data_IF_923009799158
#
_entry.id   IF_923009799158
#
_cell.length_a   1.000
_cell.length_b   1.000
_cell.length_c   1.000
_cell.angle_alpha   90.00
_cell.angle_beta   90.00
_cell.angle_gamma   90.00
#
_symmetry.space_group_name_H-M   'P 1'
#
loop_
_entity.id
_entity.type
_entity.pdbx_description
1 polymer ?
#
# COMPACT_ATOMS: atom_id res chain seq x y z
N UNK A 1 17.45 6.35 48.49
CA UNK A 1 18.01 6.75 46.94
C UNK A 1 16.36 7.63 46.59
N UNK A 2 17.03 9.11 45.74
CA UNK A 2 16.04 9.94 45.53
C UNK A 2 15.51 10.43 44.01
N UNK A 3 14.13 10.99 44.16
CA UNK A 3 13.76 10.83 43.12
C UNK A 3 14.03 12.14 42.32
N UNK A 4 14.99 12.85 42.48
CA UNK A 4 15.61 13.66 41.78
C UNK A 4 17.07 13.57 41.08
N UNK A 5 17.72 11.81 41.81
CA UNK A 5 18.63 11.78 40.55
C UNK A 5 18.07 10.75 38.97
N UNK A 6 16.73 10.96 38.83
CA UNK A 6 16.09 10.24 37.83
C UNK A 6 15.57 10.92 36.53
N UNK A 7 15.70 12.54 37.39
CA UNK A 7 15.44 13.34 36.15
C UNK A 7 16.66 14.31 35.29
N UNK A 8 17.59 13.49 35.03
CA UNK A 8 18.96 14.22 34.65
C UNK A 8 19.01 13.04 33.27
N UNK A 9 18.29 12.16 32.69
CA UNK A 9 18.69 11.73 31.61
C UNK A 9 17.52 12.78 30.59
N UNK A 10 18.19 13.40 29.32
CA UNK A 10 17.31 14.03 28.11
C UNK A 10 16.96 12.38 27.61
N UNK A 11 15.46 12.93 28.10
CA UNK A 11 14.70 11.78 27.16
C UNK A 11 15.06 12.09 25.75
N UNK A 12 15.17 11.26 25.14
CA UNK A 12 15.61 11.74 23.31
C UNK A 12 14.06 11.51 23.06
N UNK A 13 13.27 12.04 23.14
CA UNK A 13 12.19 12.21 22.41
C UNK A 13 12.59 12.02 20.51
N UNK A 14 12.63 10.50 20.74
CA UNK A 14 12.28 10.30 18.88
C UNK A 14 11.83 10.74 18.33
N UNK A 15 12.39 11.49 17.14
CA UNK A 15 11.88 12.44 16.26
C UNK A 15 10.55 11.74 15.73
N UNK A 16 9.06 11.78 16.31
CA UNK A 16 7.94 11.26 15.07
C UNK A 16 8.32 12.28 14.18
N UNK A 17 8.78 11.15 13.46
CA UNK A 17 8.84 11.29 12.20
C UNK A 17 7.38 11.45 11.23
N UNK A 18 6.64 12.98 11.24
CA UNK A 18 5.95 13.40 10.47
C UNK A 18 6.54 13.32 8.85
N UNK A 19 6.01 12.62 8.09
CA UNK A 19 6.56 12.63 6.87
C UNK A 19 6.32 13.67 6.44
N UNK A 20 7.34 13.52 5.04
CA UNK A 20 7.85 15.29 4.50
C UNK A 20 6.83 15.85 3.90
N UNK A 21 7.05 16.92 4.56
CA UNK A 21 6.22 18.28 4.44
C UNK A 21 5.53 18.76 3.31
N UNK A 22 5.77 18.33 2.07
CA UNK A 22 4.85 17.66 1.14
C UNK A 22 3.62 16.68 1.55
N UNK A 23 3.40 15.80 1.70
CA UNK A 23 2.68 14.95 2.35
C UNK A 23 1.43 16.15 2.88
N UNK A 24 2.11 16.59 4.23
CA UNK A 24 1.21 17.22 4.95
C UNK A 24 0.30 18.49 4.12
N UNK A 25 1.57 19.13 2.98
CA UNK A 25 0.83 19.94 2.62
C UNK A 25 -0.12 19.40 1.12
N UNK A 26 0.38 18.28 0.57
CA UNK A 26 -0.66 17.65 -0.45
C UNK A 26 -2.13 17.22 0.32
N UNK A 27 -2.13 16.58 1.60
CA UNK A 27 -3.37 16.35 2.86
C UNK A 27 -3.95 17.44 2.75
N UNK A 28 -3.48 18.89 2.70
CA UNK A 28 -4.06 20.30 3.20
C UNK A 28 -4.85 20.32 1.54
N UNK A 29 -3.59 20.54 0.62
CA UNK A 29 -4.32 20.80 -0.82
C UNK A 29 -5.84 20.15 -1.35
N UNK A 30 -5.43 18.45 -0.95
CA UNK A 30 -5.86 17.65 -1.02
C UNK A 30 -7.73 17.91 -0.12
N UNK A 31 -7.51 18.49 0.85
CA UNK A 31 -8.88 18.18 1.92
C UNK A 31 -9.12 20.15 1.09
N UNK A 32 -8.59 20.93 0.53
CA UNK A 32 -9.14 22.51 -0.16
C UNK A 32 -9.88 22.13 -1.34
N UNK A 33 -9.19 20.61 -2.19
CA UNK A 33 -9.62 20.20 -3.62
C UNK A 33 -11.01 19.48 -3.46
N UNK A 34 -11.02 18.83 -2.28
CA UNK A 34 -11.94 18.13 -1.71
C UNK A 34 -13.66 19.36 -1.35
N UNK A 35 -13.16 19.89 -0.81
CA UNK A 35 -14.23 20.76 -0.16
C UNK A 35 -13.87 22.27 -0.38
N UNK A 36 -13.83 22.88 -1.69
CA UNK A 36 -13.82 24.35 -2.17
C UNK A 36 -14.36 24.97 -1.73
N UNK A 37 -15.96 25.15 -1.18
CA UNK A 37 -16.69 25.98 -1.02
C UNK A 37 -16.94 25.63 0.63
N UNK A 38 -16.69 24.72 1.43
CA UNK A 38 -16.49 24.54 2.91
C UNK A 38 -15.70 25.27 4.19
N UNK A 39 -16.46 25.78 5.14
CA UNK A 39 -15.14 26.01 5.59
C UNK A 39 -14.33 24.91 6.35
N UNK A 40 -12.94 25.05 5.99
CA UNK A 40 -11.43 24.20 6.74
C UNK A 40 -12.43 24.23 8.11
N UNK A 41 -12.09 22.63 7.81
CA UNK A 41 -12.66 22.07 9.81
C UNK A 41 -10.89 22.93 10.45
N UNK A 42 -10.83 23.02 11.53
CA UNK A 42 -9.85 23.73 12.69
C UNK A 42 -8.78 22.21 12.67
N UNK A 43 -8.09 22.70 13.13
CA UNK A 43 -6.61 21.72 13.28
C UNK A 43 -7.61 20.60 14.58
N UNK A 44 -6.62 19.35 14.02
CA UNK A 44 -7.76 18.30 15.38
C UNK A 44 -7.79 18.95 16.90
N UNK A 45 -6.84 19.17 17.21
CA UNK A 45 -6.63 19.67 18.81
C UNK A 45 -7.45 21.21 18.95
N UNK A 46 -8.21 21.90 18.37
CA UNK A 46 -9.18 23.26 18.20
C UNK A 46 -10.45 22.45 17.81
N UNK A 47 -10.60 21.35 17.47
CA UNK A 47 -12.28 20.68 16.81
C UNK A 47 -12.95 20.99 17.97
N UNK A 48 -12.55 20.57 18.67
CA UNK A 48 -13.86 20.49 20.69
C UNK A 48 -13.69 22.11 21.21
N UNK A 49 -12.67 22.94 20.87
CA UNK A 49 -13.21 23.83 21.26
C UNK A 49 -14.51 24.76 20.81
N UNK A 50 -14.32 24.47 19.31
CA UNK A 50 -15.09 25.12 18.41
C UNK A 50 -15.95 24.37 18.27
N UNK A 51 -16.70 22.96 18.86
CA UNK A 51 -18.06 22.99 19.03
C UNK A 51 -18.02 22.97 20.49
N UNK A 52 -17.44 23.26 21.56
CA UNK A 52 -17.82 23.27 22.72
C UNK A 52 -17.97 25.20 22.91
N UNK A 53 -17.60 25.99 22.04
CA UNK A 53 -18.04 27.21 21.96
C UNK A 53 -19.56 27.19 21.53
N UNK A 54 -19.50 26.21 20.03
CA UNK A 54 -21.73 26.29 19.58
C UNK A 54 -21.87 26.08 20.67
N UNK A 55 -21.87 24.57 21.15
CA UNK A 55 -23.26 23.67 22.27
C UNK A 55 -23.52 24.71 23.05
N UNK A 56 -22.65 25.67 23.31
CA UNK A 56 -22.78 26.73 25.16
C UNK A 56 -23.39 27.85 24.82
N UNK A 57 -23.62 28.21 23.20
CA UNK A 57 -24.89 29.19 22.22
C UNK A 57 -26.02 28.99 22.58
N UNK A 58 -25.76 27.63 22.14
CA UNK A 58 -27.00 26.89 22.10
C UNK A 58 -27.59 26.31 23.86
N UNK A 59 -26.88 26.30 24.36
CA UNK A 59 -27.85 26.38 25.87
C UNK A 59 -27.93 27.51 26.25
N UNK A 60 -27.23 28.60 26.56
CA UNK A 60 -27.19 29.83 27.09
C UNK A 60 -27.98 31.06 25.63
N UNK A 61 -28.88 30.23 24.53
CA UNK A 61 -29.52 31.09 23.67
C UNK A 61 -28.45 32.60 23.21
N UNK A 62 -27.43 32.12 22.89
CA UNK A 62 -26.63 33.44 22.54
C UNK A 62 -25.92 33.27 21.19
N UNK A 63 -26.76 33.95 20.51
CA UNK A 63 -25.96 33.86 18.77
C UNK A 63 -25.12 35.01 18.46
N UNK A 64 -25.33 36.23 19.26
CA UNK A 64 -24.09 37.44 18.77
C UNK A 64 -22.37 36.83 17.92
N UNK A 65 -22.57 37.38 16.74
CA UNK A 65 -21.52 36.70 16.33
C UNK A 65 -21.21 35.80 15.89
N UNK A 66 -22.35 35.17 15.88
CA UNK A 66 -22.34 33.22 15.61
C UNK A 66 -22.72 33.50 14.06
N UNK A 67 -21.14 32.94 13.06
CA UNK A 67 -21.86 32.85 11.71
C UNK A 67 -22.39 31.55 10.86
N UNK A 68 -22.57 31.73 9.86
CA UNK A 68 -23.28 30.04 8.92
C UNK A 68 -22.12 29.27 9.50
N UNK A 69 -20.88 30.00 8.92
CA UNK A 69 -19.51 29.23 8.59
C UNK A 69 -19.11 28.23 9.79
N UNK A 70 -19.45 29.14 11.03
CA UNK A 70 -18.99 28.43 12.35
C UNK A 70 -20.36 27.73 12.66
N UNK A 71 -21.95 27.59 12.45
CA UNK A 71 -22.26 27.21 12.21
C UNK A 71 -22.44 25.69 11.34
N UNK A 72 -21.60 25.84 10.35
CA UNK A 72 -21.21 24.71 8.92
C UNK A 72 -20.18 23.38 9.73
N UNK A 73 -19.44 24.38 10.33
CA UNK A 73 -17.95 23.44 10.50
C UNK A 73 -18.53 22.78 12.17
N UNK A 74 -19.42 23.34 12.88
CA UNK A 74 -19.78 22.72 14.09
C UNK A 74 -20.62 21.41 14.05
N UNK A 75 -21.19 21.36 12.50
CA UNK A 75 -22.18 20.34 12.48
C UNK A 75 -21.13 19.48 11.94
N UNK A 76 -20.18 20.08 11.61
CA UNK A 76 -18.95 18.62 10.38
C UNK A 76 -18.66 18.29 11.42
N UNK A 77 -17.83 18.07 12.83
CA UNK A 77 -17.40 18.16 13.85
C UNK A 77 -18.34 17.44 14.73
N UNK A 78 -18.84 17.92 15.16
CA UNK A 78 -20.33 16.89 15.93
C UNK A 78 -20.45 15.66 15.67
N UNK A 79 -20.41 15.51 13.50
CA UNK A 79 -20.45 14.04 12.93
C UNK A 79 -19.85 13.20 12.97
N UNK A 80 -18.37 13.30 13.83
CA UNK A 80 -17.16 12.95 13.51
C UNK A 80 -16.95 11.95 14.57
N UNK A 81 -16.82 10.54 14.62
CA UNK A 81 -16.90 9.39 15.61
C UNK A 81 -16.18 10.19 17.09
N UNK A 82 -14.96 10.59 17.27
CA UNK A 82 -14.58 11.17 18.39
C UNK A 82 -15.55 12.35 19.34
N UNK A 83 -16.52 13.05 18.30
CA UNK A 83 -17.32 14.52 19.10
C UNK A 83 -18.81 13.16 19.15
N UNK A 84 -19.22 12.48 18.86
CA UNK A 84 -20.84 11.97 19.39
C UNK A 84 -21.01 11.44 20.67
N UNK A 85 -20.67 12.26 21.53
CA UNK A 85 -21.15 12.59 23.26
C UNK A 85 -22.58 13.09 23.20
N UNK A 86 -23.00 13.15 24.45
CA UNK A 86 -23.93 13.30 25.07
C UNK A 86 -24.27 14.97 24.87
N UNK A 87 -23.28 15.48 25.36
CA UNK A 87 -23.11 16.97 25.37
C UNK A 87 -23.30 18.11 24.38
N UNK A 88 -23.25 17.34 23.24
CA UNK A 88 -23.13 17.73 22.35
C UNK A 88 -24.46 17.73 20.93
N UNK A 89 -25.07 16.49 21.41
CA UNK A 89 -26.53 16.30 21.30
C UNK A 89 -27.61 17.06 20.54
N UNK A 90 -27.57 18.09 21.62
CA UNK A 90 -28.83 19.20 21.54
C UNK A 90 -28.68 20.31 19.98
N UNK A 91 -26.98 20.57 19.87
CA UNK A 91 -26.59 21.61 19.49
C UNK A 91 -26.49 20.96 18.07
N UNK A 92 -25.77 19.20 17.09
CA UNK A 92 -26.13 18.79 16.51
C UNK A 92 -27.90 18.70 15.85
N UNK A 93 -28.89 18.56 17.17
CA UNK A 93 -30.25 18.37 16.43
C UNK A 93 -30.90 19.47 16.44
N UNK A 94 -29.98 20.89 16.59
CA UNK A 94 -30.49 22.11 16.23
C UNK A 94 -30.26 22.25 14.78
N UNK A 95 -28.61 22.13 14.78
CA UNK A 95 -27.82 22.32 13.30
C UNK A 95 -28.75 21.39 12.34
N UNK A 96 -29.18 20.02 12.32
CA UNK A 96 -29.75 19.28 11.49
C UNK A 96 -31.32 19.78 10.98
N UNK A 97 -31.86 20.10 12.11
CA UNK A 97 -33.12 20.68 12.05
C UNK A 97 -33.17 22.33 11.23
N UNK A 98 -31.70 23.07 11.38
CA UNK A 98 -32.07 24.61 10.40
C UNK A 98 -31.35 23.84 9.18
N UNK A 99 -30.78 22.59 8.61
CA UNK A 99 -30.80 22.09 7.13
C UNK A 99 -31.94 22.00 6.68
N UNK A 100 -32.99 21.78 7.66
CA UNK A 100 -34.16 20.97 7.05
C UNK A 100 -35.04 22.54 6.82
N UNK A 101 -35.02 23.34 7.73
CA UNK A 101 -36.28 24.80 8.31
C UNK A 101 -36.00 25.69 6.97
N UNK A 102 -34.65 26.03 6.51
CA UNK A 102 -34.19 27.14 6.05
C UNK A 102 -33.26 26.40 4.87
N UNK A 103 -32.64 25.36 4.47
CA UNK A 103 -32.17 24.74 3.39
C UNK A 103 -30.91 26.17 3.38
N UNK A 104 -30.60 26.71 4.01
CA UNK A 104 -29.04 27.28 3.63
C UNK A 104 -28.14 26.28 2.63
N UNK A 105 -27.71 26.76 1.60
CA UNK A 105 -26.53 25.87 0.58
C UNK A 105 -25.38 25.75 1.42
N UNK A 106 -25.19 26.52 2.55
CA UNK A 106 -23.81 25.98 3.25
C UNK A 106 -24.15 24.89 3.91
N UNK A 107 -25.31 24.75 4.97
CA UNK A 107 -25.78 23.96 6.03
C UNK A 107 -25.75 22.64 4.92
N UNK A 108 -26.67 22.70 4.13
CA UNK A 108 -27.00 21.70 3.09
C UNK A 108 -25.67 21.14 2.73
N UNK A 109 -24.54 21.53 2.03
CA UNK A 109 -23.07 21.35 1.96
C UNK A 109 -22.58 20.13 2.94
N UNK A 110 -22.78 21.04 4.10
CA UNK A 110 -21.97 20.50 5.28
C UNK A 110 -22.66 19.58 5.77
N UNK A 111 -23.86 19.02 6.12
CA UNK A 111 -24.72 18.26 6.10
C UNK A 111 -24.19 16.88 4.85
N UNK A 112 -24.25 16.87 3.83
CA UNK A 112 -23.92 16.13 2.85
C UNK A 112 -22.43 15.75 2.91
N UNK A 113 -21.74 16.70 3.13
CA UNK A 113 -20.49 16.02 3.81
C UNK A 113 -20.07 15.24 4.51
N UNK A 114 -20.65 15.93 5.77
CA UNK A 114 -20.86 15.42 6.91
C UNK A 114 -21.36 13.97 6.74
N UNK A 115 -22.63 13.48 6.45
CA UNK A 115 -23.01 12.20 5.51
C UNK A 115 -22.16 11.36 5.26
N UNK A 116 -21.55 11.56 4.24
CA UNK A 116 -20.42 11.12 3.02
C UNK A 116 -19.18 10.81 4.35
N UNK A 117 -18.68 11.30 4.51
CA UNK A 117 -17.27 11.12 5.14
C UNK A 117 -17.72 10.41 6.29
N UNK A 118 -18.72 10.57 7.36
CA UNK A 118 -18.87 9.88 8.66
C UNK A 118 -19.82 8.86 8.83
N UNK A 119 -20.52 8.63 7.45
CA UNK A 119 -21.02 6.90 7.07
C UNK A 119 -20.27 6.18 7.64
N UNK A 120 -21.12 5.18 8.26
CA UNK A 120 -20.62 3.71 8.78
C UNK A 120 -22.02 2.97 8.47
N UNK A 121 -22.12 1.82 8.31
CA UNK A 121 -23.43 1.05 8.25
C UNK A 121 -23.52 0.96 9.70
N UNK A 122 -25.31 0.62 9.77
CA UNK A 122 -26.28 0.42 11.02
C UNK A 122 -25.45 1.79 12.25
N UNK A 123 -25.02 2.54 11.79
CA UNK A 123 -24.97 3.76 12.58
C UNK A 123 -26.08 4.90 12.64
N UNK A 124 -26.28 5.18 13.86
CA UNK A 124 -27.52 5.65 14.18
C UNK A 124 -27.69 7.64 13.98
N UNK A 125 -26.15 8.16 13.78
CA UNK A 125 -25.72 9.27 13.33
C UNK A 125 -25.73 9.10 11.83
N UNK A 126 -25.94 8.06 10.93
CA UNK A 126 -25.82 8.12 9.30
C UNK A 126 -26.91 7.64 9.69
N UNK A 127 -28.12 6.71 9.88
CA UNK A 127 -29.65 7.32 9.76
C UNK A 127 -30.11 8.60 10.09
N UNK A 128 -29.65 9.18 10.99
CA UNK A 128 -30.46 10.38 11.38
C UNK A 128 -29.73 11.90 10.40
N UNK A 129 -28.69 12.02 9.94
CA UNK A 129 -28.19 12.39 8.73
C UNK A 129 -29.34 12.02 7.58
N UNK A 130 -29.07 10.78 7.06
CA UNK A 130 -29.94 10.66 5.76
C UNK A 130 -31.90 10.95 5.76
N UNK A 131 -32.02 10.11 6.83
CA UNK A 131 -33.47 10.67 7.39
C UNK A 131 -33.52 12.57 7.07
N UNK A 132 -32.86 13.54 7.69
CA UNK A 132 -32.90 14.94 7.26
C UNK A 132 -32.72 15.08 5.86
N UNK A 133 -31.52 14.36 5.39
CA UNK A 133 -31.30 14.94 3.86
C UNK A 133 -32.08 14.14 2.64
N UNK A 134 -32.77 13.17 2.91
CA UNK A 134 -33.95 12.64 2.26
C UNK A 134 -35.36 13.27 1.82
N UNK A 135 -35.56 14.30 2.68
CA UNK A 135 -36.88 15.26 2.82
C UNK A 135 -36.58 16.09 1.92
N UNK A 136 -34.96 16.71 1.51
CA UNK A 136 -34.85 17.47 0.48
C UNK A 136 -34.62 17.31 -0.75
N UNK A 137 -35.41 17.82 -2.04
CA UNK A 137 -35.21 17.84 -3.52
C UNK A 137 -33.44 18.05 -3.94
N UNK A 138 -33.56 17.49 -5.48
CA UNK A 138 -32.19 17.44 -6.30
C UNK A 138 -31.97 19.12 -5.92
N UNK A 139 -32.79 19.71 -6.30
CA UNK A 139 -32.61 21.78 -6.14
C UNK A 139 -32.53 22.06 -4.88
N UNK A 140 -32.58 21.87 -3.89
CA UNK A 140 -32.24 22.02 -2.44
C UNK A 140 -30.60 22.15 -2.34
N UNK A 141 -30.27 20.96 -3.46
CA UNK A 141 -28.53 21.16 -3.08
C UNK A 141 -27.80 21.91 -3.71
N UNK A 142 -26.67 22.30 -3.80
CA UNK A 142 -25.76 22.93 -4.51
C UNK A 142 -25.30 22.64 -5.56
N UNK A 143 -25.06 23.35 -6.71
CA UNK A 143 -24.96 22.51 -8.09
C UNK A 143 -23.94 21.51 -8.31
N UNK A 144 -22.87 21.38 -7.17
CA UNK A 144 -21.54 20.78 -7.24
C UNK A 144 -22.61 19.43 -6.56
N UNK A 145 -23.17 18.89 -5.96
CA UNK A 145 -24.21 18.15 -5.42
C UNK A 145 -25.23 17.36 -6.16
N UNK A 146 -25.57 18.15 -7.00
CA UNK A 146 -26.35 17.98 -7.98
C UNK A 146 -26.45 16.78 -8.89
N UNK A 147 -25.22 16.41 -8.75
CA UNK A 147 -24.88 15.58 -9.77
C UNK A 147 -24.91 14.19 -9.27
N UNK A 148 -24.26 14.04 -8.05
CA UNK A 148 -24.13 12.93 -6.91
C UNK A 148 -25.54 12.57 -6.39
N UNK A 149 -26.12 13.59 -5.92
CA UNK A 149 -27.29 13.11 -5.26
C UNK A 149 -28.93 12.60 -6.61
N UNK A 150 -28.53 13.04 -7.85
CA UNK A 150 -28.83 12.52 -8.77
C UNK A 150 -28.29 11.08 -9.55
N UNK A 151 -27.09 11.27 -9.82
CA UNK A 151 -26.31 10.15 -9.88
C UNK A 151 -26.60 8.59 -8.87
N UNK A 152 -27.34 8.59 -7.74
CA UNK A 152 -27.55 8.02 -6.69
C UNK A 152 -29.02 8.01 -6.33
N UNK A 153 -30.40 7.57 -6.87
CA UNK A 153 -31.31 8.05 -6.31
C UNK A 153 -31.59 7.16 -4.90
N UNK A 154 -31.00 6.25 -4.71
CA UNK A 154 -30.73 5.41 -3.18
C UNK A 154 -29.52 6.73 -2.02
N UNK A 155 -29.33 7.85 -2.48
CA UNK A 155 -28.38 8.43 -2.04
C UNK A 155 -28.15 7.63 -0.18
N UNK A 156 -29.80 8.54 0.17
CA UNK A 156 -29.92 8.34 0.99
C UNK A 156 -30.90 7.69 1.96
N UNK A 157 -30.30 6.07 0.99
CA UNK A 157 -30.61 4.68 2.02
C UNK A 157 -29.53 3.87 2.73
N UNK A 158 -29.25 4.44 3.87
CA UNK A 158 -27.84 4.02 4.32
C UNK A 158 -28.03 2.37 4.69
N UNK A 159 -28.66 1.56 3.92
CA UNK A 159 -28.92 0.08 4.17
C UNK A 159 -28.38 -0.21 2.73
N UNK A 160 -28.62 0.43 1.92
CA UNK A 160 -28.60 -0.73 0.59
C UNK A 160 -27.20 0.68 0.14
N UNK A 161 -27.01 2.03 0.17
CA UNK A 161 -26.59 2.82 -0.61
C UNK A 161 -24.88 2.37 -0.86
N UNK A 162 -23.95 1.97 0.08
CA UNK A 162 -22.79 1.30 -0.51
C UNK A 162 -22.58 0.93 -1.48
N UNK A 163 -23.36 -0.87 -1.54
CA UNK A 163 -23.70 -1.47 -2.05
C UNK A 163 -24.25 -0.93 -3.68
N UNK A 164 -24.75 -0.03 -3.76
CA UNK A 164 -25.08 0.59 -5.28
C UNK A 164 -23.85 1.63 -5.70
N UNK A 165 -23.22 1.95 -4.82
CA UNK A 165 -21.80 2.26 -5.51
C UNK A 165 -21.09 1.42 -5.56
N UNK A 166 -21.15 0.46 -5.04
CA UNK A 166 -20.15 -0.69 -5.68
C UNK A 166 -20.76 -1.48 -6.49
N UNK A 167 -21.56 -1.78 -7.10
CA UNK A 167 -22.21 -2.06 -8.28
C UNK A 167 -22.01 -1.25 -9.57
N UNK A 168 -22.20 0.18 -9.65
CA UNK A 168 -21.66 1.15 -10.06
C UNK A 168 -20.38 1.01 -10.35
N UNK A 169 -19.39 0.95 -9.35
CA UNK A 169 -18.05 0.80 -9.54
C UNK A 169 -17.83 -0.73 -10.02
N UNK A 170 -18.52 -1.62 -10.35
CA UNK A 170 -18.20 -2.81 -10.62
C UNK A 170 -18.36 -2.32 -12.47
N UNK A 171 -19.40 -2.45 -12.44
CA UNK A 171 -20.00 -1.61 -14.18
C UNK A 171 -19.36 -0.82 -14.81
N UNK A 172 -18.16 0.43 -14.03
CA UNK A 172 -17.38 1.08 -14.80
C UNK A 172 -16.27 0.62 -15.35
N UNK A 173 -15.26 0.77 -16.14
CA UNK A 173 -14.12 0.65 -16.61
C UNK A 173 -13.20 1.02 -15.43
N UNK A 174 -13.09 2.16 -14.99
CA UNK A 174 -12.50 3.22 -14.42
C UNK A 174 -13.63 3.58 -13.11
N UNK A 175 -13.43 3.12 -12.57
CA UNK A 175 -14.40 3.21 -11.29
C UNK A 175 -14.19 4.75 -10.49
N UNK A 176 -12.66 5.16 -10.70
CA UNK A 176 -12.68 6.13 -9.94
C UNK A 176 -12.45 7.65 -10.76
N UNK A 177 -12.42 7.24 -12.18
CA UNK A 177 -12.68 8.44 -12.90
C UNK A 177 -14.18 8.25 -13.21
N UNK A 178 -15.16 7.66 -13.23
CA UNK A 178 -16.55 7.53 -13.53
C UNK A 178 -17.09 8.23 -11.83
N UNK A 179 -16.83 8.08 -10.68
CA UNK A 179 -17.21 8.57 -9.78
C UNK A 179 -16.78 9.99 -9.62
N UNK A 180 -15.86 10.49 -10.11
CA UNK A 180 -15.54 12.00 -10.64
C UNK A 180 -16.37 12.63 -11.72
N UNK A 181 -16.88 12.13 -12.24
CA UNK A 181 -17.61 12.66 -13.34
C UNK A 181 -18.87 12.89 -12.83
N UNK A 182 -19.39 12.24 -11.64
CA UNK A 182 -20.38 11.91 -11.22
C UNK A 182 -20.26 13.38 -9.90
N UNK A 183 -19.23 13.76 -9.87
CA UNK A 183 -19.18 14.84 -9.07
C UNK A 183 -18.42 14.16 -7.67
N UNK A 184 -18.09 13.16 -7.34
CA UNK A 184 -17.35 12.80 -5.61
C UNK A 184 -16.26 13.29 -6.26
N UNK A 185 -15.96 14.11 -4.86
CA UNK A 185 -14.80 15.11 -4.96
C UNK A 185 -13.40 13.96 -4.34
N UNK A 186 -13.92 13.26 -3.46
CA UNK A 186 -12.43 12.28 -3.37
C UNK A 186 -13.21 10.73 -3.73
N UNK A 187 -13.00 9.61 -4.30
CA UNK A 187 -13.80 8.50 -4.48
C UNK A 187 -12.51 7.93 -3.22
N UNK A 188 -11.43 7.98 -2.88
CA UNK A 188 -10.62 7.19 -1.99
C UNK A 188 -10.90 8.08 -0.11
N UNK A 189 -11.79 8.81 -0.26
CA UNK A 189 -12.64 9.63 1.16
C UNK A 189 -12.63 8.48 1.84
N UNK A 190 -13.18 8.71 3.32
CA UNK A 190 -13.56 7.82 3.97
C UNK A 190 -14.96 7.48 4.05
N UNK A 191 -15.88 7.15 5.08
CA UNK A 191 -17.15 6.64 5.51
C UNK A 191 -17.57 6.23 4.05
N UNK A 192 -18.45 6.61 2.95
CA UNK A 192 -19.10 5.89 2.28
C UNK A 192 -18.24 5.23 1.24
N UNK A 193 -17.34 5.81 0.35
CA UNK A 193 -16.55 5.44 -0.71
C UNK A 193 -15.88 4.59 0.09
N UNK A 194 -15.13 4.49 1.66
CA UNK A 194 -14.55 2.98 2.51
C UNK A 194 -15.48 2.02 2.20
N UNK A 195 -16.54 2.09 2.54
CA UNK A 195 -17.70 1.38 2.87
C UNK A 195 -17.57 0.52 1.35
N UNK A 196 -18.54 1.31 0.25
CA UNK A 196 -17.83 1.06 -1.02
C UNK A 196 -16.87 0.17 -2.21
N UNK A 197 -15.71 0.37 -1.30
CA UNK A 197 -14.51 0.20 -2.25
C UNK A 197 -14.76 -1.67 -1.79
N UNK A 198 -14.68 -1.69 -0.04
CA UNK A 198 -15.18 -3.17 0.52
C UNK A 198 -16.05 -3.98 -0.10
N UNK A 199 -17.33 -3.49 -0.77
CA UNK A 199 -18.23 -4.32 -1.36
C UNK A 199 -17.62 -4.39 -3.06
N UNK A 200 -17.09 -3.62 -3.33
CA UNK A 200 -16.38 -3.57 -5.20
C UNK A 200 -15.82 -4.27 -4.71
N UNK A 201 -14.58 -4.35 -3.72
CA UNK A 201 -13.54 -5.96 -4.04
C UNK A 201 -14.04 -7.36 -3.56
N UNK A 202 -15.00 -7.71 -3.22
CA UNK A 202 -16.02 -8.65 -3.12
C UNK A 202 -16.51 -8.98 -4.65
N UNK A 203 -16.54 -8.28 -5.27
CA UNK A 203 -16.99 -8.33 -6.47
C UNK A 203 -16.00 -8.51 -8.00
N UNK A 204 -15.02 -7.77 -7.40
CA UNK A 204 -13.82 -7.74 -8.29
C UNK A 204 -12.80 -8.55 -8.51
N UNK A 205 -12.93 -9.21 -7.01
CA UNK A 205 -12.25 -10.61 -6.75
C UNK A 205 -12.22 -11.47 -7.70
N UNK A 206 -13.00 -12.16 -8.18
CA UNK A 206 -13.43 -12.99 -9.21
C UNK A 206 -12.96 -12.71 -10.84
N UNK A 207 -12.29 -11.52 -10.67
CA UNK A 207 -11.61 -11.09 -11.79
C UNK A 207 -10.27 -10.77 -11.92
N UNK A 208 -9.72 -10.92 -10.40
CA UNK A 208 -8.50 -10.71 -10.02
C UNK A 208 -7.16 -11.47 -10.84
N UNK A 209 -7.76 -12.63 -11.49
CA UNK A 209 -7.27 -14.46 -12.49
C UNK A 209 -6.81 -13.45 -13.25
N UNK A 210 -7.45 -12.17 -14.27
CA UNK A 210 -7.67 -11.67 -15.44
C UNK A 210 -7.38 -10.35 -15.61
N UNK A 211 -6.67 -10.04 -16.77
CA UNK A 211 -5.54 -9.28 -17.19
C UNK A 211 -6.38 -7.65 -16.72
N UNK A 212 -7.53 -7.85 -17.41
CA UNK A 212 -8.50 -6.66 -17.29
C UNK A 212 -8.77 -5.88 -15.85
N UNK A 213 -8.98 -7.55 -14.78
CA UNK A 213 -9.71 -7.18 -13.51
C UNK A 213 -8.53 -6.42 -12.61
N UNK A 214 -7.26 -7.14 -12.70
CA UNK A 214 -6.18 -6.45 -12.31
C UNK A 214 -5.68 -5.23 -12.70
N UNK A 215 -5.68 -4.80 -14.15
CA UNK A 215 -5.62 -3.62 -14.53
C UNK A 215 -6.40 -2.47 -13.72
N UNK A 216 -7.96 -3.06 -13.89
CA UNK A 216 -8.52 -2.52 -13.28
C UNK A 216 -8.62 -1.91 -12.21
N UNK A 217 -7.89 -2.52 -11.24
CA UNK A 217 -7.26 -2.78 -9.35
C UNK A 217 -6.35 -1.84 -9.49
N UNK A 218 -5.26 -2.21 -10.11
CA UNK A 218 -4.23 -0.98 -10.44
C UNK A 218 -4.28 0.45 -10.58
N UNK A 219 -5.49 0.65 -11.62
CA UNK A 219 -5.65 1.73 -11.91
C UNK A 219 -6.55 2.77 -10.36
N UNK A 220 -7.09 1.87 -9.81
CA UNK A 220 -7.82 2.20 -8.44
C UNK A 220 -6.39 2.27 -7.29
N UNK A 221 -5.64 1.48 -7.54
CA UNK A 221 -4.60 2.06 -6.59
C UNK A 221 -3.95 3.12 -6.74
N UNK A 222 -4.10 3.49 -7.69
CA UNK A 222 -3.52 5.34 -8.21
C UNK A 222 -4.25 5.29 -9.96
N UNK A 223 -4.99 6.04 -9.50
CA UNK A 223 -5.74 6.46 -10.87
C UNK A 223 -5.02 7.25 -12.34
N UNK A 224 -3.81 7.69 -11.77
CA UNK A 224 -3.10 8.80 -12.69
C UNK A 224 -1.59 8.98 -11.82
N UNK A 225 -0.78 8.88 -12.57
CA UNK A 225 0.54 9.53 -12.10
C UNK A 225 0.42 10.85 -11.63
N UNK A 226 -0.10 11.81 -12.15
CA UNK A 226 0.04 12.93 -11.07
C UNK A 226 -0.68 13.11 -10.11
N UNK A 227 -1.33 11.63 -9.67
CA UNK A 227 -1.94 11.91 -8.20
C UNK A 227 -1.67 10.62 -7.05
N UNK A 228 -1.86 11.17 -6.07
CA UNK A 228 -1.51 10.12 -5.37
C UNK A 228 -2.22 8.82 -5.09
N UNK A 229 -1.71 7.98 -4.82
CA UNK A 229 -1.62 6.20 -4.37
C UNK A 229 -2.48 6.33 -3.03
N UNK A 230 -3.95 5.32 -3.55
CA UNK A 230 -4.45 4.97 -2.74
C UNK A 230 -3.85 4.92 -0.90
N UNK A 231 -3.84 5.39 -0.10
CA UNK A 231 -3.60 5.50 1.26
C UNK A 231 -3.27 4.09 1.68
N UNK A 232 -2.22 4.31 2.18
CA UNK A 232 -1.50 2.91 3.12
C UNK A 232 -2.39 1.87 3.55
N UNK A 233 -3.40 2.66 4.67
CA UNK A 233 -4.12 2.51 5.32
C UNK A 233 -5.26 1.28 4.59
N UNK A 234 -5.56 1.71 3.82
CA UNK A 234 -7.10 1.41 2.78
C UNK A 234 -6.29 0.11 1.55
N UNK A 235 -5.64 0.58 1.21
CA UNK A 235 -4.52 -0.09 -0.25
C UNK A 235 -4.13 -1.53 0.49
N UNK A 236 -3.76 -2.01 2.14
CA UNK A 236 -3.78 -3.39 2.45
C UNK A 236 -5.03 -4.13 1.90
N UNK A 237 -6.24 -3.81 2.35
CA UNK A 237 -7.21 -4.74 1.76
C UNK A 237 -7.60 -4.71 0.09
N UNK A 238 -6.91 -4.05 -0.74
CA UNK A 238 -7.04 -3.77 -1.91
C UNK A 238 -6.17 -4.80 -2.38
N UNK A 239 -4.70 -4.47 -1.91
CA UNK A 239 -3.32 -5.39 -2.53
C UNK A 239 -3.97 -7.02 -1.68
N UNK A 240 -4.58 -7.30 -0.89
CA UNK A 240 -4.73 -8.29 -0.15
C UNK A 240 -5.85 -9.30 -1.12
N UNK A 241 -6.93 -8.49 -1.83
CA UNK A 241 -7.59 -9.11 -2.70
C UNK A 241 -7.27 -9.40 -3.99
N UNK A 242 -6.23 -8.81 -4.50
CA UNK A 242 -5.18 -9.06 -5.79
C UNK A 242 -4.28 -11.11 -5.18
N UNK A 243 -3.84 -10.28 -4.39
CA UNK A 243 -3.11 -11.72 -4.04
C UNK A 243 -3.90 -13.03 -3.98
N UNK A 244 -4.95 -12.72 -2.89
CA UNK A 244 -5.68 -13.89 -2.55
C UNK A 244 -6.31 -14.77 -3.81
N UNK A 245 -6.68 -13.90 -4.69
CA UNK A 245 -7.11 -14.61 -5.70
C UNK A 245 -6.40 -15.34 -6.67
N UNK A 246 -5.43 -15.71 -5.93
CA UNK A 246 -3.83 -16.32 -6.54
C UNK A 246 -3.95 -17.09 -5.83
N UNK A 247 -4.28 -17.76 -4.53
CA UNK A 247 -4.09 -18.29 -3.68
C UNK A 247 -2.52 -18.92 -3.18
N UNK A 248 -2.33 -20.54 -3.35
CA UNK A 248 -1.21 -21.12 -3.73
C UNK A 248 -0.36 -21.15 -5.18
N UNK A 249 -1.29 -20.37 -6.13
CA UNK A 249 -0.98 -20.51 -7.53
C UNK A 249 0.60 -19.70 -7.65
N UNK A 250 1.07 -19.44 -8.83
CA UNK A 250 1.73 -18.45 -9.50
C UNK A 250 1.16 -17.90 -10.55
N UNK A 251 0.82 -16.30 -10.30
CA UNK A 251 0.62 -15.81 -11.56
C UNK A 251 1.39 -16.15 -12.99
N UNK A 252 1.25 -16.31 -14.26
CA UNK A 252 2.05 -16.09 -14.78
C UNK A 252 3.53 -15.01 -15.30
N UNK A 253 4.34 -15.14 -15.86
CA UNK A 253 6.13 -14.49 -15.14
C UNK A 253 5.73 -13.15 -15.63
N UNK A 254 4.81 -12.45 -17.01
CA UNK A 254 4.67 -11.25 -17.25
C UNK A 254 3.97 -10.53 -15.98
N UNK A 255 2.69 -11.23 -15.82
CA UNK A 255 1.88 -10.85 -15.16
C UNK A 255 2.40 -10.36 -13.54
N UNK A 256 3.30 -11.39 -13.33
CA UNK A 256 3.94 -11.26 -11.56
C UNK A 256 4.50 -10.05 -11.53
N UNK A 257 5.83 -9.96 -12.54
CA UNK A 257 6.31 -8.76 -13.13
C UNK A 257 5.74 -7.78 -12.88
N UNK A 258 4.95 -7.36 -13.54
CA UNK A 258 3.64 -6.18 -13.42
C UNK A 258 3.36 -5.96 -12.31
N UNK A 259 2.23 -6.74 -11.68
CA UNK A 259 1.83 -6.61 -9.99
C UNK A 259 2.89 -6.29 -9.24
N UNK A 260 4.13 -6.84 -9.09
CA UNK A 260 5.41 -6.77 -8.24
C UNK A 260 5.87 -5.77 -8.30
N UNK A 261 6.41 -5.43 -9.27
CA UNK A 261 6.52 -4.09 -10.32
C UNK A 261 6.10 -2.71 -9.99
N UNK A 262 4.24 -2.54 -9.79
CA UNK A 262 3.79 -1.78 -9.88
C UNK A 262 3.28 -1.28 -8.10
N UNK A 263 3.17 -2.34 -7.43
CA UNK A 263 3.23 -2.61 -6.34
C UNK A 263 4.03 -2.00 -5.26
N UNK A 264 5.57 -2.62 -5.19
CA UNK A 264 6.58 -2.07 -5.18
C UNK A 264 6.93 -0.07 -5.50
N UNK A 265 6.63 0.06 -6.51
CA UNK A 265 6.87 1.47 -6.89
C UNK A 265 5.78 2.37 -5.99
N UNK A 266 4.63 2.17 -5.86
CA UNK A 266 3.51 2.62 -4.90
C UNK A 266 3.65 2.50 -3.61
N UNK A 267 4.33 1.33 -2.70
CA UNK A 267 3.87 1.32 -1.55
C UNK A 267 5.72 0.79 -1.08
N UNK A 268 6.69 0.50 -2.09
CA UNK A 268 7.74 0.24 -1.74
C UNK A 268 7.88 -1.50 -1.23
N UNK A 269 9.27 -2.29 -1.58
CA UNK A 269 9.24 -3.37 -1.42
C UNK A 269 9.22 -3.73 0.46
N UNK A 270 8.35 -4.91 0.98
CA UNK A 270 7.84 -5.80 2.14
C UNK A 270 9.19 -5.97 2.93
N UNK A 271 9.98 -6.49 2.21
CA UNK A 271 11.57 -7.36 2.28
C UNK A 271 12.44 -5.85 3.39
N UNK A 272 12.17 -4.70 2.90
CA UNK A 272 13.20 -3.59 3.02
C UNK A 272 12.52 -2.95 4.11
N UNK A 273 11.20 -2.71 4.25
CA UNK A 273 10.21 -1.83 4.84
C UNK A 273 8.67 -2.80 5.26
N UNK A 274 8.69 -2.51 6.17
CA UNK A 274 7.29 -3.17 6.94
C UNK A 274 6.01 -2.14 7.18
N UNK A 275 6.39 -1.17 6.96
CA UNK A 275 5.46 0.23 6.85
C UNK A 275 3.95 -0.18 5.90
N UNK A 276 3.22 0.28 6.82
CA UNK A 276 1.59 0.30 5.81
C UNK A 276 1.98 0.32 4.64
N UNK A 277 1.15 -0.23 3.21
CA UNK A 277 0.48 -1.20 3.53
C UNK A 277 0.83 -2.59 4.25
N UNK A 278 2.04 -2.68 4.02
CA UNK A 278 2.67 -4.12 4.17
C UNK A 278 2.53 -4.84 5.64
N UNK A 279 2.87 -3.75 6.80
CA UNK A 279 2.29 -4.77 7.83
C UNK A 279 1.05 -4.50 8.62
N UNK A 280 0.06 -3.68 8.00
CA UNK A 280 -1.09 -4.12 8.34
C UNK A 280 -1.95 -5.77 7.95
N UNK A 281 -1.29 -6.29 6.67
CA UNK A 281 -1.41 -7.38 5.85
C UNK A 281 -1.88 -8.45 6.58
N UNK A 282 -2.56 -9.55 6.42
CA UNK A 282 -2.44 -11.13 6.89
C UNK A 282 -0.68 -11.58 6.29
N UNK A 283 -0.69 -12.41 7.54
CA UNK A 283 0.65 -12.90 7.22
C UNK A 283 0.76 -13.96 5.91
N UNK A 284 -0.35 -14.63 5.61
CA UNK A 284 -0.14 -15.47 4.78
C UNK A 284 -0.26 -15.08 3.45
N UNK A 285 -1.02 -14.16 3.46
CA UNK A 285 -0.80 -13.36 2.19
C UNK A 285 0.63 -12.29 1.84
N UNK A 286 0.78 -11.69 2.63
CA UNK A 286 2.08 -11.22 2.69
C UNK A 286 3.22 -11.92 2.36
N UNK A 287 3.31 -13.37 2.94
CA UNK A 287 3.83 -14.54 2.78
C UNK A 287 3.95 -15.33 1.03
N UNK A 288 2.85 -15.28 0.58
CA UNK A 288 2.64 -15.10 -0.77
C UNK A 288 3.26 -14.49 -1.71
N UNK A 289 3.06 -12.88 -1.33
CA UNK A 289 3.74 -11.77 -2.19
C UNK A 289 5.26 -12.11 -2.28
N UNK A 290 5.92 -12.39 -1.17
CA UNK A 290 7.12 -12.26 -0.52
C UNK A 290 7.73 -13.64 -2.05
N UNK A 291 7.09 -14.39 -1.91
CA UNK A 291 6.88 -15.61 -2.23
C UNK A 291 7.29 -15.25 -4.02
N UNK A 292 6.45 -14.36 -4.70
CA UNK A 292 5.82 -13.60 -5.92
C UNK A 292 7.96 -12.64 -6.35
N UNK A 293 7.96 -12.07 -5.43
CA UNK A 293 8.58 -11.28 -5.21
C UNK A 293 10.42 -11.44 -5.18
N UNK A 294 10.41 -12.63 -4.46
CA UNK A 294 11.30 -14.16 -4.63
C UNK A 294 11.83 -14.68 -5.69
N UNK A 295 10.82 -15.20 -6.30
CA UNK A 295 10.99 -15.71 -7.91
C UNK A 295 11.01 -14.29 -9.08
N UNK A 296 10.52 -13.67 -8.87
CA UNK A 296 11.06 -12.11 -9.86
C UNK A 296 12.81 -11.93 -9.45
N UNK A 297 12.70 -11.88 -8.57
CA UNK A 297 14.23 -11.24 -7.82
C UNK A 297 15.25 -12.58 -8.76
N UNK A 298 14.88 -13.92 -8.39
CA UNK A 298 15.64 -15.01 -9.13
C UNK A 298 15.74 -15.02 -10.20
N UNK A 299 14.66 -14.63 -11.62
CA UNK A 299 14.74 -14.63 -12.50
C UNK A 299 15.42 -13.46 -12.99
N UNK A 300 15.69 -12.21 -12.33
CA UNK A 300 15.97 -11.23 -12.83
C UNK A 300 17.24 -11.37 -12.46
N UNK A 301 17.96 -12.15 -11.29
CA UNK A 301 19.50 -12.46 -11.51
C UNK A 301 20.07 -13.27 -12.88
N UNK A 302 19.29 -14.16 -12.99
CA UNK A 302 19.29 -15.36 -13.68
C UNK A 302 19.81 -14.63 -15.72
N UNK A 303 18.52 -13.68 -15.84
CA UNK A 303 18.57 -12.85 -17.07
C UNK A 303 19.62 -11.80 -17.06
N UNK A 304 20.11 -11.28 -16.08
CA UNK A 304 20.75 -9.88 -15.81
C UNK A 304 22.68 -10.95 -16.30
N UNK A 305 22.45 -11.96 -15.76
CA UNK A 305 23.85 -12.46 -15.78
C UNK A 305 24.24 -12.90 -17.35
N UNK A 306 22.95 -13.90 -18.02
CA UNK A 306 22.96 -14.07 -19.13
C UNK A 306 23.22 -12.84 -20.48
N UNK A 307 22.61 -11.90 -20.23
CA UNK A 307 23.06 -10.44 -20.93
C UNK A 307 24.06 -9.92 -20.49
N UNK A 308 24.48 -9.72 -19.35
CA UNK A 308 25.95 -9.28 -19.45
C UNK A 308 26.81 -10.13 -19.78
N UNK A 309 26.87 -11.58 -19.63
CA UNK A 309 28.11 -12.15 -20.50
C UNK A 309 27.83 -11.85 -22.04
N UNK A 310 27.00 -11.99 -22.74
CA UNK A 310 26.38 -11.50 -24.27
C UNK A 310 26.75 -10.13 -24.20
N UNK A 311 27.23 -8.95 -23.50
CA UNK A 311 27.40 -7.91 -23.74
C UNK A 311 29.42 -7.38 -23.21
N UNK A 312 29.42 -8.43 -22.33
CA UNK A 312 31.00 -8.14 -22.02
C UNK A 312 32.23 -9.28 -21.82
N UNK A 313 31.47 -10.64 -22.66
CA UNK A 313 32.20 -11.67 -22.53
C UNK A 313 32.10 -12.27 -23.75
N UNK A 314 33.49 -12.59 -24.24
CA UNK A 314 33.63 -13.08 -25.73
C UNK A 314 33.52 -14.68 -25.40
N UNK A 315 31.82 -15.03 -25.69
CA UNK A 315 30.96 -15.85 -25.81
C UNK A 315 31.40 -17.77 -25.81
N UNK A 316 32.74 -17.82 -25.58
CA UNK A 316 32.92 -19.43 -25.01
C UNK A 316 32.63 -19.95 -23.57
N UNK A 317 31.81 -18.83 -22.43
CA UNK A 317 31.03 -19.40 -21.16
C UNK A 317 29.80 -19.39 -21.21
N UNK A 318 29.45 -19.26 -22.55
CA UNK A 318 27.78 -19.40 -22.45
C UNK A 318 26.68 -20.42 -22.28
N UNK A 319 27.44 -21.76 -22.07
CA UNK A 319 27.08 -23.13 -21.52
C UNK A 319 26.84 -23.22 -20.45
N UNK A 320 27.43 -22.73 -19.44
CA UNK A 320 27.47 -22.57 -18.02
C UNK A 320 26.34 -22.44 -17.18
N UNK A 321 25.91 -21.33 -17.85
CA UNK A 321 24.33 -20.96 -17.34
C UNK A 321 22.84 -21.87 -17.40
N UNK A 322 22.76 -22.26 -18.61
CA UNK A 322 21.38 -22.87 -18.77
C UNK A 322 21.55 -24.34 -17.85
N UNK A 323 22.46 -25.42 -17.47
CA UNK A 323 22.26 -25.93 -16.63
C UNK A 323 21.48 -25.37 -15.18
N UNK A 324 22.34 -24.54 -14.34
CA UNK A 324 21.91 -23.34 -13.13
C UNK A 324 20.83 -22.72 -13.50
N UNK A 325 20.36 -21.99 -14.32
CA UNK A 325 19.19 -21.47 -14.45
C UNK A 325 18.11 -22.97 -14.78
N UNK A 326 18.20 -24.02 -14.74
CA UNK A 326 17.36 -24.69 -14.85
C UNK A 326 17.37 -25.52 -13.37
N UNK A 327 18.43 -25.90 -12.63
CA UNK A 327 18.14 -25.88 -11.30
C UNK A 327 17.66 -25.49 -10.38
N UNK A 328 18.12 -23.94 -10.46
CA UNK A 328 17.53 -23.26 -9.18
C UNK A 328 16.24 -22.55 -9.19
N UNK A 329 15.58 -22.44 -10.50
CA UNK A 329 14.13 -22.40 -11.05
C UNK A 329 13.69 -23.63 -10.60
N UNK A 330 13.69 -24.93 -10.80
CA UNK A 330 13.17 -26.14 -10.56
C UNK A 330 13.26 -25.78 -9.03
N UNK A 331 14.26 -25.46 -8.01
CA UNK A 331 13.86 -25.77 -6.40
C UNK A 331 13.39 -24.63 -6.10
N UNK A 332 13.54 -23.35 -6.73
CA UNK A 332 11.93 -22.68 -6.86
C UNK A 332 10.60 -23.34 -6.56
N UNK A 333 10.24 -23.44 -8.15
CA UNK A 333 8.89 -24.33 -8.36
C UNK A 333 8.58 -25.36 -7.29
N UNK A 334 9.71 -26.03 -6.90
CA UNK A 334 9.49 -26.80 -5.57
C UNK A 334 8.95 -26.20 -4.68
N UNK A 335 9.49 -25.01 -4.22
CA UNK A 335 9.07 -24.25 -2.86
C UNK A 335 10.24 -24.35 -2.00
N UNK A 336 11.45 -24.74 -2.44
CA UNK A 336 12.52 -24.94 -1.58
C UNK A 336 13.14 -24.00 -1.14
N UNK A 337 13.30 -23.04 -2.05
CA UNK A 337 13.70 -21.36 -2.47
C UNK A 337 12.65 -20.43 -1.98
N UNK A 338 12.71 -20.36 -0.26
CA UNK A 338 12.07 -19.00 0.01
C UNK A 338 12.08 -17.81 0.25
N UNK A 339 13.58 -17.72 0.04
CA UNK A 339 13.91 -15.68 -0.28
C UNK A 339 15.64 -16.00 -1.40
N UNK A 340 15.53 -14.93 -2.40
CA UNK A 340 16.84 -14.69 -3.31
C UNK A 340 16.90 -13.43 -3.21
N UNK A 341 17.68 -12.49 -2.63
CA UNK A 341 18.39 -11.24 -3.18
C UNK A 341 19.30 -11.37 -4.18
N UNK A 342 19.23 -11.20 -5.14
CA UNK A 342 20.48 -10.80 -5.93
C UNK A 342 21.42 -9.90 -5.14
N UNK A 343 22.91 -9.70 -5.89
CA UNK A 343 23.61 -8.49 -5.60
C UNK A 343 24.52 -8.18 -6.81
N UNK A 344 24.37 -7.45 -7.80
CA UNK A 344 25.09 -7.35 -8.49
C UNK A 344 26.24 -6.54 -9.04
N UNK A 345 27.47 -6.65 -9.42
CA UNK A 345 28.38 -6.48 -9.72
C UNK A 345 28.05 -4.84 -10.31
N UNK A 346 29.30 -4.03 -10.61
CA UNK A 346 29.18 -2.35 -11.62
C UNK A 346 28.08 -2.48 -12.88
N UNK A 347 29.19 -3.87 -13.95
CA UNK A 347 28.96 -3.92 -14.83
C UNK A 347 27.17 -4.61 -14.87
N UNK A 348 27.41 -5.96 -14.45
CA UNK A 348 26.01 -6.56 -14.09
C UNK A 348 24.39 -5.10 -13.94
N UNK A 349 25.06 -4.29 -13.07
CA UNK A 349 24.16 -3.59 -12.35
C UNK A 349 23.56 -2.12 -13.54
N UNK A 350 24.87 -2.06 -13.94
CA UNK A 350 24.04 -1.62 -15.55
C UNK A 350 23.05 -2.20 -16.19
N UNK A 351 23.24 -3.71 -16.83
CA UNK A 351 22.55 -4.35 -16.99
C UNK A 351 21.05 -3.90 -16.77
N UNK A 352 21.87 -5.07 -15.18
CA UNK A 352 19.96 -4.43 -14.09
C UNK A 352 19.22 -3.65 -14.48
N UNK A 353 19.81 -2.41 -14.06
CA UNK A 353 18.81 -1.21 -14.71
C UNK A 353 18.67 -0.67 -16.03
N UNK A 354 19.13 -1.23 -17.06
CA UNK A 354 18.39 -0.94 -18.11
C UNK A 354 17.21 -2.49 -18.51
N UNK A 355 17.33 -3.34 -18.09
CA UNK A 355 16.54 -4.41 -18.73
C UNK A 355 15.28 -4.03 -17.62
N UNK A 356 15.54 -3.26 -16.16
CA UNK A 356 14.17 -3.15 -15.46
C UNK A 356 13.65 -1.52 -16.01
N UNK A 357 14.06 -1.22 -16.75
CA UNK A 357 13.93 0.03 -16.74
C UNK A 357 12.70 -0.15 -18.61
N UNK A 358 13.52 -1.22 -19.61
CA UNK A 358 12.99 -1.98 -20.40
C UNK A 358 11.13 -2.29 -19.69
N UNK A 359 11.46 -2.94 -18.93
CA UNK A 359 10.04 -3.70 -18.49
C UNK A 359 9.13 -2.77 -17.84
N UNK A 360 9.56 -1.70 -17.28
CA UNK A 360 9.07 -0.95 -16.41
C UNK A 360 8.41 -1.62 -14.61
N UNK A 361 9.77 -2.43 -14.30
CA UNK A 361 10.10 -2.88 -13.19
C UNK A 361 10.57 -2.49 -12.07
N UNK A 362 10.17 -2.60 -10.82
CA UNK A 362 10.96 -1.72 -9.62
C UNK A 362 11.06 -2.96 -8.70
N UNK A 363 12.56 -3.82 -8.81
CA UNK A 363 13.09 -4.87 -8.10
C UNK A 363 13.92 -4.47 -7.55
N UNK A 364 14.26 -4.46 -5.84
CA UNK A 364 15.15 -3.82 -5.67
C UNK A 364 16.47 -5.07 -5.28
N UNK A 365 17.84 -4.60 -5.57
CA UNK A 365 19.04 -5.40 -5.10
C UNK A 365 19.86 -5.33 -4.70
N UNK A 366 21.17 -5.70 -4.42
CA UNK A 366 22.11 -5.49 -3.62
C UNK A 366 23.16 -5.42 -4.44
N UNK A 367 24.14 -4.53 -3.73
CA UNK A 367 25.21 -4.25 -4.64
C UNK A 367 26.46 -5.15 -4.28
N UNK A 368 27.48 -5.86 -4.99
CA UNK A 368 28.78 -6.76 -5.14
C UNK A 368 29.76 -5.50 -4.74
N UNK A 369 30.28 -5.68 -3.69
CA UNK A 369 31.47 -5.35 -3.31
C UNK A 369 32.59 -6.07 -3.15
N UNK A 370 33.83 -6.00 -3.24
CA UNK A 370 34.71 -6.55 -3.23
C UNK A 370 36.07 -6.68 -5.00
N UNK A 371 37.59 -7.49 -4.49
CA UNK A 371 37.97 -7.19 -5.60
C UNK A 371 37.90 -7.65 -7.26
N UNK A 372 36.82 -8.79 -6.85
CA UNK A 372 36.11 -9.25 -8.44
C UNK A 372 35.21 -8.77 -8.37
N UNK A 373 35.58 -7.50 -8.81
CA UNK A 373 34.70 -6.39 -9.36
C UNK A 373 33.78 -6.78 -10.86
N UNK A 374 33.82 -8.20 -11.66
CA UNK A 374 33.00 -8.74 -12.49
C UNK A 374 32.03 -9.69 -11.82
N UNK A 375 32.20 -10.44 -10.58
CA UNK A 375 31.26 -11.29 -9.86
C UNK A 375 30.09 -10.88 -9.59
N UNK A 376 28.92 -11.39 -9.85
CA UNK A 376 27.93 -10.94 -8.85
C UNK A 376 27.27 -12.07 -8.55
N UNK A 377 26.65 -12.34 -7.08
CA UNK A 377 25.93 -13.35 -6.38
C UNK A 377 24.76 -13.17 -6.21
N UNK A 378 24.17 -14.35 -5.87
CA UNK A 378 22.30 -14.55 -5.53
C UNK A 378 22.76 -15.35 -4.18
N UNK A 379 21.90 -14.41 -3.15
CA UNK A 379 21.94 -15.30 -2.09
C UNK A 379 20.53 -15.48 -1.88
N UNK A 380 20.48 -17.29 -1.55
CA UNK A 380 18.90 -17.78 -1.45
C UNK A 380 19.12 -18.04 0.21
N UNK A 381 17.47 -18.33 0.84
CA UNK A 381 17.12 -19.28 2.23
C UNK A 381 17.16 -20.39 1.23
N UNK A 382 16.98 -21.38 1.96
CA UNK A 382 16.56 -22.43 1.46
C UNK A 382 16.67 -23.91 2.79
N UNK A 383 15.33 -24.06 3.53
CA UNK A 383 15.33 -24.50 4.58
C UNK A 383 16.25 -23.59 5.62
N UNK A 384 16.85 -24.12 6.10
CA UNK A 384 17.89 -23.82 7.27
C UNK A 384 19.28 -23.63 6.87
N UNK A 385 19.17 -23.38 5.42
CA UNK A 385 20.36 -22.64 5.29
C UNK A 385 20.45 -21.24 4.38
N UNK A 386 21.74 -20.82 4.10
CA UNK A 386 21.84 -19.63 3.33
C UNK A 386 22.91 -19.95 2.17
N UNK A 387 22.59 -19.94 1.16
CA UNK A 387 23.11 -20.63 0.10
C UNK A 387 23.24 -19.15 -1.37
N UNK A 388 24.73 -19.21 -1.57
CA UNK A 388 25.87 -17.99 -2.64
C UNK A 388 26.09 -18.80 -3.58
N UNK A 389 25.26 -18.19 -4.65
CA UNK A 389 25.78 -18.93 -6.21
C UNK A 389 26.45 -17.35 -6.60
N UNK A 390 26.87 -17.81 -7.93
CA UNK A 390 27.87 -16.32 -8.03
C UNK A 390 27.92 -16.60 -9.52
N UNK A 391 27.86 -15.60 -10.49
CA UNK A 391 28.39 -15.47 -12.04
C UNK A 391 29.36 -16.24 -11.90
N UNK A 392 30.34 -16.65 -13.52
CA UNK A 392 31.61 -16.93 -13.71
C UNK A 392 31.91 -18.07 -13.25
N UNK A 393 33.21 -18.24 -12.67
CA UNK A 393 33.42 -19.48 -11.60
C UNK A 393 33.66 -19.47 -10.24
N UNK A 394 32.47 -19.01 -9.70
CA UNK A 394 32.23 -18.60 -8.48
C UNK A 394 31.77 -20.09 -8.15
N UNK A 395 32.24 -20.39 -7.07
CA UNK A 395 31.55 -22.01 -6.23
C UNK A 395 30.02 -21.77 -5.63
N UNK A 396 29.25 -22.60 -5.60
CA UNK A 396 28.17 -22.20 -4.54
C UNK A 396 28.69 -22.16 -3.09
N UNK A 397 28.48 -21.56 -2.15
CA UNK A 397 28.72 -21.55 -0.68
C UNK A 397 27.34 -21.45 0.17
N UNK A 398 27.62 -22.67 0.82
CA UNK A 398 26.50 -23.33 1.85
C UNK A 398 26.93 -22.53 3.40
N UNK A 399 25.96 -21.87 3.95
CA UNK A 399 26.39 -21.52 5.12
C UNK A 399 24.88 -21.97 6.08
N UNK A 400 25.09 -22.37 7.31
CA UNK A 400 24.10 -22.81 8.40
C UNK A 400 23.26 -21.65 8.45
N UNK A 401 22.42 -21.20 8.63
CA UNK A 401 21.13 -20.09 8.66
C UNK A 401 21.63 -19.67 10.15
N UNK A 402 21.62 -20.38 11.19
CA UNK A 402 21.83 -20.27 12.81
C UNK A 402 23.32 -19.55 12.68
N UNK A 403 24.22 -19.59 11.92
CA UNK A 403 25.87 -19.86 11.73
C UNK A 403 26.03 -17.72 11.99
N UNK A 404 26.16 -17.29 12.65
CA UNK A 404 26.63 -15.43 12.90
C UNK A 404 27.43 -15.31 11.65
N UNK A 405 28.03 -16.01 11.19
CA UNK A 405 28.99 -15.92 9.78
C UNK A 405 28.02 -16.03 8.60
N UNK A 406 26.75 -16.50 8.83
CA UNK A 406 26.01 -17.01 7.19
C UNK A 406 25.84 -15.17 6.97
N UNK A 407 25.90 -14.68 5.79
CA UNK A 407 25.12 -13.43 5.20
C UNK A 407 23.73 -13.22 5.27
N UNK A 408 23.64 -12.04 5.64
CA UNK A 408 22.43 -11.76 6.02
C UNK A 408 21.41 -11.50 4.41
N UNK A 409 19.97 -11.75 4.35
CA UNK A 409 19.49 -11.33 3.17
C UNK A 409 18.91 -9.94 3.37
N UNK A 410 19.12 -9.66 2.16
CA UNK A 410 18.37 -8.00 1.87
C UNK A 410 19.33 -6.70 2.20
N UNK A 411 20.89 -7.72 2.36
CA UNK A 411 21.89 -6.34 2.36
C UNK A 411 21.56 -5.53 1.34
N UNK A 412 22.17 -4.18 1.52
CA UNK A 412 22.56 -3.45 0.48
C UNK A 412 23.94 -3.86 -0.44
N UNK A 413 24.50 -4.39 0.32
CA UNK A 413 26.37 -4.20 -0.26
C UNK A 413 26.41 -5.97 0.22
N UNK A 414 27.58 -6.37 -0.20
CA UNK A 414 28.05 -8.07 0.36
C UNK A 414 29.42 -7.67 -0.45
N UNK A 415 30.69 -8.33 0.13
CA UNK A 415 31.71 -8.65 -0.45
C UNK A 415 31.69 -9.89 -0.73
N UNK A 416 32.08 -10.35 -1.93
CA UNK A 416 32.54 -11.44 -2.32
C UNK A 416 33.55 -12.03 -1.93
N UNK A 417 34.59 -11.56 -1.73
CA UNK A 417 35.94 -11.86 -1.39
C UNK A 417 35.51 -12.16 0.47
N UNK A 418 35.17 -11.54 1.06
CA UNK A 418 34.83 -11.78 2.46
C UNK A 418 33.40 -12.98 2.88
N UNK A 419 32.94 -13.23 1.69
CA UNK A 419 32.17 -14.51 1.54
C UNK A 419 33.04 -15.64 1.48
N UNK A 420 34.13 -15.85 0.43
CA UNK A 420 34.62 -16.60 0.11
C UNK A 420 35.92 -16.89 1.16
N UNK A 421 36.40 -16.34 2.05
CA UNK A 421 37.20 -16.19 3.33
C UNK A 421 35.77 -16.79 4.66
N UNK A 422 34.72 -16.73 3.77
CA UNK A 422 34.22 -16.71 5.53
C UNK A 422 33.51 -18.21 5.49
N UNK A 423 34.20 -19.00 6.93
CA UNK A 423 33.53 -20.54 7.65
C UNK A 423 32.15 -20.81 6.90
N UNK A 424 32.19 -21.73 6.05
CA UNK A 424 30.76 -22.14 5.18
C UNK A 424 30.99 -23.80 5.61
N UNK A 425 29.57 -24.05 5.55
CA UNK A 425 29.16 -25.37 6.10
C UNK A 425 29.37 -26.51 4.91
N UNK A 426 29.67 -25.72 3.53
CA UNK A 426 30.01 -26.40 2.32
C UNK A 426 30.38 -25.31 1.42
N UNK A 427 30.88 -25.95 0.51
CA UNK A 427 31.12 -25.11 -0.82
C UNK A 427 31.50 -26.30 -2.11
N UNK A 428 30.45 -26.28 -3.35
CA UNK A 428 30.35 -26.88 -4.37
C UNK A 428 30.98 -26.25 -6.20
N UNK A 429 32.11 -26.45 -6.34
CA UNK A 429 31.92 -26.41 -7.96
C UNK A 429 31.50 -26.78 -8.81
N UNK A 430 31.16 -25.87 -10.08
CA UNK A 430 30.24 -26.35 -11.01
C UNK A 430 31.14 -27.13 -11.84
N UNK A 431 31.35 -28.20 -11.77
CA UNK A 431 32.18 -29.03 -12.44
C UNK A 431 31.13 -30.84 -12.10
N UNK A 432 31.09 -31.56 -13.47
CA UNK A 432 30.65 -32.87 -13.08
C UNK A 432 29.10 -32.77 -12.55
N UNK A 433 28.64 -33.71 -11.60
CA UNK A 433 27.80 -34.09 -10.50
C UNK A 433 27.13 -32.69 -9.49
N UNK A 434 27.77 -31.25 -9.77
CA UNK A 434 27.57 -30.29 -9.10
C UNK A 434 25.97 -29.86 -8.64
N UNK A 435 25.33 -30.32 -9.32
CA UNK A 435 23.78 -30.82 -8.54
C UNK A 435 23.16 -31.49 -7.42
N UNK A 436 23.76 -32.36 -7.68
CA UNK A 436 23.37 -33.37 -6.67
C UNK A 436 24.36 -33.26 -5.71
N UNK A 437 25.51 -32.76 -5.33
CA UNK A 437 26.05 -32.72 -4.55
C UNK A 437 25.79 -30.85 -4.09
N UNK A 438 25.37 -30.14 -4.83
CA UNK A 438 24.49 -28.92 -3.81
C UNK A 438 23.14 -29.21 -3.17
N UNK A 439 22.81 -30.42 -3.48
CA UNK A 439 21.36 -31.25 -3.11
C UNK A 439 21.52 -31.55 -2.06
N UNK A 440 22.96 -32.40 -1.49
CA UNK A 440 23.03 -32.71 -0.75
C UNK A 440 23.49 -31.98 0.38
N UNK A 441 24.28 -30.96 0.22
CA UNK A 441 24.75 -29.83 0.97
C UNK A 441 23.52 -29.09 1.56
N UNK A 442 22.63 -28.93 0.58
CA UNK A 442 21.30 -28.09 1.54
C UNK A 442 20.51 -29.20 2.12
N UNK A 443 20.14 -30.81 1.77
CA UNK A 443 19.75 -31.37 2.81
C UNK A 443 20.24 -31.77 3.92
N UNK A 444 21.78 -31.93 4.38
CA UNK A 444 22.37 -32.67 5.42
C UNK A 444 22.35 -31.36 6.53
N UNK A 445 22.10 -32.00 7.47
CA UNK A 445 21.84 -30.88 8.90
C UNK A 445 23.11 -30.02 9.01
N UNK A 446 23.04 -29.26 9.59
CA UNK A 446 23.52 -27.77 10.34
C UNK A 446 23.87 -28.50 11.75
#
# INVERSE_FOLDING_TARGET
MRLSERLVEPVRLGRLELGPPALIEAAVKSIRERWPDLPRLPAEADREKVLRRFALRVQNDTWEGCTLAEAARALRIACLPEFRQPIYQKALRLLLDEVRNQRRPLLVSAALAAYLETWEQDNTYTRALAQRLSRLTPRDFPARWRRIVSGFPGLFDPGAIHRDVAERMAAADDPWADLRDLGVPDPHGPGLWAAAQGEWLKRIAQTLTKEDGIERLLRWLRPDATRLALPPARAAAVIEALIRAWGERMPPEGLVDRITGRLSDLYGDPRLNMAAPWGAMDRGVLEAYRRWLTGANLRLFLDVITEAERRYTRAEESHMWAPRRKFWLGLYEQGRIREAWPAFSPEAALVARDMLGRRNLRLDHGRQTGRSNNTSILIMRIGDKVVVEGSHNYKVHVFCASARSAPSLYGRSYDCDDIRLTPKHGEVVHRGDWQDRVRWEIERPC
#
